data_IF_743501662568
#
_entry.id   IF_743501662568
#
_cell.length_a   1.000
_cell.length_b   1.000
_cell.length_c   1.000
_cell.angle_alpha   90.00
_cell.angle_beta   90.00
_cell.angle_gamma   90.00
#
_symmetry.space_group_name_H-M   'P 1'
#
loop_
_entity.id
_entity.type
_entity.pdbx_description
1 polymer ?
#
# COMPACT_ATOMS: atom_id res chain seq x y z
N UNK A 1 -17.27 -0.84 24.15
CA UNK A 1 -17.33 -0.51 22.60
C UNK A 1 -16.33 0.28 21.80
N UNK A 2 -15.42 -0.61 21.81
CA UNK A 2 -13.95 0.26 20.87
C UNK A 2 -14.31 -0.17 19.56
N UNK A 3 -14.83 1.08 19.01
CA UNK A 3 -15.33 0.82 17.12
C UNK A 3 -14.06 0.51 16.36
N UNK A 4 -12.78 0.58 16.65
CA UNK A 4 -11.91 -0.24 15.72
C UNK A 4 -11.78 -1.36 15.99
N UNK A 5 -11.79 -2.12 16.67
CA UNK A 5 -11.75 -3.50 16.98
C UNK A 5 -12.83 -4.44 16.84
N UNK A 6 -14.58 -3.66 16.73
CA UNK A 6 -15.87 -4.03 16.16
C UNK A 6 -16.11 -4.05 14.48
N UNK A 7 -15.53 -3.19 14.01
CA UNK A 7 -15.97 -2.85 12.54
C UNK A 7 -14.75 -3.61 11.97
N UNK A 8 -13.59 -3.42 12.53
CA UNK A 8 -12.48 -4.23 11.78
C UNK A 8 -12.02 -5.47 11.64
N UNK A 9 -12.76 -6.23 13.62
CA UNK A 9 -12.26 -7.33 13.28
C UNK A 9 -12.69 -8.36 12.35
N UNK A 10 -13.96 -9.05 11.80
CA UNK A 10 -14.48 -9.74 10.90
C UNK A 10 -13.28 -9.95 9.41
N UNK A 11 -13.30 -8.47 9.50
CA UNK A 11 -12.34 -8.71 7.54
C UNK A 11 -10.92 -8.66 8.57
N UNK A 12 -10.51 -8.22 9.92
CA UNK A 12 -8.97 -8.65 10.06
C UNK A 12 -8.88 -9.96 10.13
N UNK A 13 -9.85 -10.73 10.86
CA UNK A 13 -9.30 -11.70 10.79
C UNK A 13 -9.08 -13.14 9.30
N UNK A 14 -9.85 -12.56 8.80
CA UNK A 14 -9.68 -12.61 6.80
C UNK A 14 -8.15 -12.67 6.92
N UNK A 15 -7.17 -11.54 7.31
CA UNK A 15 -6.02 -11.81 6.86
C UNK A 15 -5.04 -12.60 7.66
N UNK A 16 -5.43 -13.16 8.77
CA UNK A 16 -4.40 -14.04 9.65
C UNK A 16 -3.75 -14.90 8.95
N UNK A 17 -2.67 -15.10 8.59
CA UNK A 17 -1.62 -16.36 8.20
C UNK A 17 -1.48 -16.25 6.78
N UNK A 18 -2.17 -14.61 6.41
CA UNK A 18 -1.74 -14.69 4.65
C UNK A 18 -0.65 -13.93 4.44
N UNK A 19 -0.32 -13.95 3.13
CA UNK A 19 0.70 -13.03 2.51
C UNK A 19 0.47 -12.39 2.07
N UNK A 20 0.47 -11.51 1.79
CA UNK A 20 -0.28 -10.04 0.97
C UNK A 20 1.01 -9.71 -0.13
N UNK A 21 0.75 -9.18 -1.35
CA UNK A 21 1.75 -8.58 -1.86
C UNK A 21 1.07 -6.77 -1.70
N UNK A 22 2.26 -6.43 -1.73
CA UNK A 22 1.96 -4.61 -1.29
C UNK A 22 3.19 -3.98 -2.65
N UNK A 23 2.11 -3.01 -3.48
CA UNK A 23 2.59 -2.30 -4.56
C UNK A 23 3.04 -0.73 -3.73
N UNK A 24 4.24 -0.78 -4.00
CA UNK A 24 4.98 0.64 -3.59
C UNK A 24 5.75 1.65 -4.59
N UNK A 25 4.69 2.79 -4.07
CA UNK A 25 5.28 4.45 -5.01
C UNK A 25 6.87 4.57 -4.26
N UNK A 26 7.54 4.22 -5.00
CA UNK A 26 9.06 4.45 -4.50
C UNK A 26 9.60 5.47 -4.98
N UNK A 27 9.06 6.90 -5.53
CA UNK A 27 9.35 7.92 -6.10
C UNK A 27 9.73 8.63 -4.95
N UNK A 28 8.73 8.55 -3.72
CA UNK A 28 8.95 9.80 -2.71
C UNK A 28 9.34 8.85 -1.42
N UNK A 29 10.63 8.76 -1.60
CA UNK A 29 11.70 8.00 -0.71
C UNK A 29 11.14 8.53 0.71
N UNK A 30 10.68 9.45 1.39
CA UNK A 30 10.49 9.73 2.90
C UNK A 30 9.34 8.91 3.45
N UNK A 31 8.00 8.35 2.49
CA UNK A 31 6.70 7.59 2.49
C UNK A 31 7.34 5.83 2.26
N UNK A 32 8.24 5.97 1.41
CA UNK A 32 8.47 4.35 1.13
C UNK A 32 9.91 4.32 0.24
N UNK A 33 10.89 3.61 0.54
CA UNK A 33 11.98 2.91 -0.25
C UNK A 33 11.71 1.18 0.28
N UNK A 34 12.37 0.77 -0.79
CA UNK A 34 12.08 -0.57 -0.97
C UNK A 34 14.31 -1.01 -1.44
N UNK A 35 14.53 -2.19 -0.46
CA UNK A 35 15.84 -2.59 -0.97
C UNK A 35 15.69 -4.18 -1.91
N UNK A 36 16.44 -4.01 -2.82
CA UNK A 36 16.43 -5.09 -3.89
C UNK A 36 17.09 -6.26 -3.06
N UNK A 37 16.87 -7.39 -2.62
CA UNK A 37 17.29 -8.45 -2.09
C UNK A 37 17.99 -9.18 -2.91
N UNK A 38 17.28 -9.82 -4.01
CA UNK A 38 17.25 -10.97 -5.16
C UNK A 38 16.63 -10.30 -6.58
N UNK A 39 16.94 -11.16 -7.60
CA UNK A 39 16.38 -10.93 -9.11
C UNK A 39 14.90 -10.12 -8.93
N UNK A 40 13.92 -11.00 -7.91
CA UNK A 40 12.73 -10.44 -7.90
C UNK A 40 12.09 -10.39 -6.69
N UNK A 41 13.05 -10.30 -5.90
CA UNK A 41 12.65 -9.97 -4.36
C UNK A 41 13.09 -8.56 -3.62
N UNK A 42 12.33 -7.81 -2.96
CA UNK A 42 12.44 -6.79 -2.44
C UNK A 42 11.90 -6.88 -0.79
N UNK A 43 12.60 -5.99 0.03
CA UNK A 43 12.31 -5.79 1.36
C UNK A 43 11.83 -4.38 1.51
N UNK A 44 11.24 -4.05 2.54
CA UNK A 44 11.35 -2.37 3.30
C UNK A 44 12.81 -1.95 3.42
N UNK A 45 13.12 -0.96 3.23
CA UNK A 45 14.23 -0.42 3.69
C UNK A 45 13.79 0.98 4.68
N UNK A 46 13.05 2.17 4.44
CA UNK A 46 12.55 2.76 5.35
C UNK A 46 11.45 3.57 4.79
N UNK A 47 10.88 4.48 5.59
CA UNK A 47 10.27 5.40 5.11
C UNK A 47 8.64 5.22 6.22
N UNK A 48 7.78 6.20 6.28
CA UNK A 48 6.40 5.68 7.14
C UNK A 48 5.75 4.40 7.05
N UNK A 49 5.62 4.46 5.86
CA UNK A 49 4.51 2.89 5.73
C UNK A 49 5.30 1.75 5.72
N UNK A 50 6.87 2.06 5.76
CA UNK A 50 7.46 0.42 5.85
C UNK A 50 7.06 0.39 7.58
N UNK A 51 7.15 1.27 8.81
CA UNK A 51 7.20 1.03 9.78
C UNK A 51 5.71 0.81 10.23
N UNK A 52 4.65 1.91 9.49
CA UNK A 52 3.18 1.34 9.74
C UNK A 52 3.10 0.05 9.00
N UNK A 53 3.18 -0.64 7.84
CA UNK A 53 3.29 -2.04 7.65
C UNK A 53 3.61 -3.10 8.45
N UNK A 54 4.72 -3.03 9.05
CA UNK A 54 5.49 -3.64 9.94
C UNK A 54 4.74 -3.79 11.20
N UNK A 55 3.72 -2.80 11.44
CA UNK A 55 2.87 -2.75 13.20
C UNK A 55 1.68 -3.99 12.58
N UNK A 56 1.13 -3.23 11.05
CA UNK A 56 -0.11 -3.82 10.96
C UNK A 56 0.08 -5.37 10.77
N UNK A 57 1.38 -5.70 10.16
CA UNK A 57 1.40 -7.30 9.98
C UNK A 57 1.56 -8.07 11.58
N UNK A 58 2.05 -7.83 12.69
CA UNK A 58 2.13 -8.10 14.15
C UNK A 58 0.48 -7.84 14.57
N UNK A 59 -0.51 -7.05 14.43
CA UNK A 59 -1.47 -6.72 14.95
C UNK A 59 -2.67 -7.56 14.60
N UNK A 60 -2.49 -7.70 13.41
CA UNK A 60 -3.29 -8.71 12.34
C UNK A 60 -2.77 -9.96 12.05
N UNK A 61 -1.28 -10.07 12.29
CA UNK A 61 -1.13 -11.49 11.88
C UNK A 61 -1.02 -12.08 10.60
N UNK A 62 -0.36 -11.00 9.50
CA UNK A 62 -0.10 -11.54 8.06
C UNK A 62 1.38 -10.76 7.96
N UNK A 63 2.12 -11.24 6.74
CA UNK A 63 2.75 -10.98 6.27
C UNK A 63 2.87 -10.27 4.66
N UNK A 64 4.16 -9.34 4.70
CA UNK A 64 3.95 -8.70 2.94
C UNK A 64 5.18 -9.05 2.29
N UNK A 65 4.54 -8.37 1.06
CA UNK A 65 6.17 -9.02 0.34
C UNK A 65 5.75 -7.76 -0.71
N UNK A 66 6.74 -6.64 0.10
CA UNK A 66 7.12 -5.49 -1.20
C UNK A 66 7.50 -5.71 -2.42
N UNK A 67 6.56 -4.92 -3.77
CA UNK A 67 7.76 -4.66 -5.15
C UNK A 67 7.18 -3.36 -5.22
N UNK A 68 8.70 -2.64 -6.28
CA UNK A 68 8.18 -1.44 -6.72
C UNK A 68 7.08 -1.14 -7.91
N UNK A 69 6.14 -0.41 -7.89
CA UNK A 69 5.13 0.04 -8.87
C UNK A 69 5.01 -0.40 -9.97
N UNK A 70 4.04 -0.33 -10.80
CA UNK A 70 4.96 0.05 -12.83
C UNK A 70 5.29 1.55 -13.07
N UNK A 71 5.96 1.11 -14.03
CA UNK A 71 6.13 2.89 -13.92
C UNK A 71 7.47 3.24 -13.28
N UNK A 72 8.10 2.49 -12.73
CA UNK A 72 9.31 2.92 -11.58
C UNK A 72 8.92 3.41 -10.52
N UNK A 73 8.25 2.99 -9.88
CA UNK A 73 7.77 2.91 -8.60
C UNK A 73 6.42 4.56 -8.66
N UNK A 74 5.67 4.65 -9.55
CA UNK A 74 5.00 5.48 -9.50
C UNK A 74 3.28 5.17 -9.06
N UNK A 75 2.49 6.55 -8.36
CA UNK A 75 1.28 6.26 -7.83
C UNK A 75 0.27 5.67 -8.33
N UNK A 76 0.57 6.15 -9.86
CA UNK A 76 -0.72 5.59 -11.22
C UNK A 76 -1.04 6.59 -11.35
N UNK A 77 -1.74 6.69 -12.94
CA UNK A 77 -2.46 7.68 -13.48
C UNK A 77 -3.37 6.77 -14.61
N UNK A 78 -4.70 7.38 -15.16
CA UNK A 78 -5.37 6.77 -15.52
C UNK A 78 -5.26 7.42 -17.12
N UNK A 79 -4.95 6.04 -17.88
CA UNK A 79 -4.30 6.26 -19.33
C UNK A 79 -5.47 7.17 -20.57
N UNK A 80 -5.84 6.72 -21.43
CA UNK A 80 -6.77 7.08 -22.52
C UNK A 80 -7.30 6.17 -22.66
N UNK A 81 -7.33 4.85 -22.36
CA UNK A 81 -7.27 3.30 -22.99
C UNK A 81 -8.43 3.05 -21.72
N UNK A 82 -8.29 3.67 -20.54
CA UNK A 82 -9.16 3.11 -19.63
C UNK A 82 -8.31 2.88 -18.07
N UNK A 83 -7.27 2.11 -18.80
CA UNK A 83 -6.41 1.47 -17.62
C UNK A 83 -5.52 2.30 -16.74
N UNK A 84 -5.33 1.91 -15.94
CA UNK A 84 -4.38 2.70 -14.87
C UNK A 84 -3.04 2.13 -14.96
N UNK A 85 -2.03 2.95 -14.63
CA UNK A 85 -0.56 2.42 -14.35
C UNK A 85 0.03 2.78 -13.23
N UNK A 86 0.85 2.54 -12.55
CA UNK A 86 2.06 2.41 -10.96
C UNK A 86 0.58 1.95 -9.76
N UNK A 87 0.86 2.12 -8.71
CA UNK A 87 -0.16 1.15 -8.00
C UNK A 87 -1.23 1.39 -7.45
N UNK A 88 -1.93 1.90 -8.17
CA UNK A 88 -3.53 1.81 -8.61
C UNK A 88 -3.43 1.16 -9.80
N UNK A 89 -2.80 1.06 -10.85
CA UNK A 89 -2.98 -0.33 -11.76
C UNK A 89 -2.48 -1.59 -11.60
N UNK A 90 -1.74 -1.79 -10.58
CA UNK A 90 -0.95 -3.11 -9.35
C UNK A 90 -2.60 -3.69 -8.65
N UNK A 91 -3.38 -2.34 -7.99
CA UNK A 91 -4.30 -2.93 -7.47
C UNK A 91 -5.42 -3.10 -8.08
N UNK A 92 -5.63 -2.32 -9.27
CA UNK A 92 -6.99 -2.91 -10.16
C UNK A 92 -6.93 -3.77 -10.93
N UNK A 93 -5.56 -4.34 -11.37
CA UNK A 93 -5.26 -5.42 -12.37
C UNK A 93 -5.00 -6.80 -11.21
N UNK A 94 -5.33 -6.65 -9.73
CA UNK A 94 -5.52 -7.66 -9.00
C UNK A 94 -3.58 -8.31 -8.87
N UNK A 95 -2.84 -7.58 -8.99
CA UNK A 95 -1.29 -7.65 -9.46
C UNK A 95 -0.56 -7.64 -7.86
N UNK A 96 -1.55 -6.39 -6.99
CA UNK A 96 -1.33 -6.42 -5.79
C UNK A 96 -2.59 -5.95 -4.97
N UNK A 97 -2.27 -6.64 -3.81
CA UNK A 97 -3.64 -6.82 -2.79
C UNK A 97 -3.73 -5.41 -1.54
N UNK A 98 -2.62 -4.43 -1.77
CA UNK A 98 -2.50 -3.11 -1.38
C UNK A 98 -1.63 -2.48 -1.95
N UNK A 99 -1.87 -1.41 -2.04
CA UNK A 99 -1.23 -0.54 -2.71
C UNK A 99 -0.59 0.78 -1.76
N UNK A 100 0.38 1.37 -1.75
CA UNK A 100 1.12 2.65 -1.30
C UNK A 100 1.31 3.54 -2.67
N UNK A 101 0.44 4.63 -2.00
CA UNK A 101 0.33 5.69 -3.04
C UNK A 101 0.28 6.38 -2.82
N UNK A 102 0.82 8.49 -3.60
CA UNK A 102 0.60 9.00 -3.32
C UNK A 102 -0.33 9.78 -3.47
N UNK A 103 -1.23 10.65 -2.84
CA UNK A 103 -2.25 11.12 -3.58
C UNK A 103 -4.29 10.31 -3.62
N UNK A 104 -5.06 11.08 -3.13
CA UNK A 104 -6.50 10.85 -2.83
C UNK A 104 -6.53 11.78 -3.23
N UNK A 105 -7.89 11.06 -4.41
CA UNK A 105 -8.79 11.71 -5.25
C UNK A 105 -9.68 11.05 -5.21
N UNK A 106 -10.98 11.95 -5.88
CA UNK A 106 -12.02 11.16 -5.97
C UNK A 106 -12.05 10.22 -6.80
N UNK A 107 -11.49 10.61 -8.65
CA UNK A 107 -11.16 9.53 -9.30
C UNK A 107 -10.56 8.08 -9.17
N UNK A 108 -9.45 8.45 -8.04
CA UNK A 108 -9.28 6.93 -7.27
C UNK A 108 -10.35 6.22 -6.62
N UNK A 109 -10.77 6.86 -5.91
CA UNK A 109 -11.71 6.22 -4.87
C UNK A 109 -13.12 5.49 -5.98
N UNK A 110 -13.26 5.79 -7.40
CA UNK A 110 -14.27 5.36 -7.95
C UNK A 110 -13.86 3.98 -8.45
N UNK A 111 -12.51 3.09 -7.92
CA UNK A 111 -11.90 1.86 -8.42
C UNK A 111 -11.30 1.18 -7.23
N UNK A 112 -10.77 2.10 -6.28
CA UNK A 112 -10.71 1.87 -5.10
C UNK A 112 -10.98 1.71 -3.65
N UNK A 113 -11.01 1.09 -2.42
CA UNK A 113 -11.44 1.42 -1.72
C UNK A 113 -9.89 1.91 -0.79
N UNK A 114 -10.07 3.47 -0.33
CA UNK A 114 -8.91 3.75 0.21
C UNK A 114 -8.83 4.22 1.69
N UNK A 115 -8.04 3.80 2.93
CA UNK A 115 -7.80 3.27 3.80
C UNK A 115 -7.50 4.26 4.66
N UNK A 116 -8.10 5.79 4.59
CA UNK A 116 -7.61 6.36 5.45
C UNK A 116 -5.76 7.59 4.69
N UNK A 117 -5.91 8.20 5.11
CA UNK A 117 -4.48 9.52 4.89
C UNK A 117 -3.54 9.42 6.09
N UNK A 118 -2.06 8.85 6.06
CA UNK A 118 -1.23 9.19 6.74
C UNK A 118 -0.51 10.55 6.71
N UNK A 119 -1.31 12.00 7.16
CA UNK A 119 -0.37 13.42 7.11
C UNK A 119 -0.62 13.64 8.36
N UNK A 120 0.76 14.25 8.68
CA UNK A 120 1.12 14.62 9.88
C UNK A 120 1.68 16.02 9.79
N UNK A 121 1.09 17.61 10.11
CA UNK A 121 1.84 18.39 9.88
C UNK A 121 2.07 19.36 10.90
N UNK A 122 2.75 19.62 11.51
CA UNK A 122 3.33 20.12 12.90
C UNK A 122 3.90 21.68 12.79
N UNK A 123 3.63 22.47 13.39
CA UNK A 123 4.32 23.72 13.48
C UNK A 123 5.52 23.44 13.93
N UNK A 124 6.78 24.44 13.40
CA UNK A 124 7.63 24.35 13.80
C UNK A 124 8.25 25.66 14.44
#
# INVERSE_FOLDING_TARGET
MNVITDVLSPKLKQLSGRTLRISSATRVHSRISLKKVSANQYSYDRGIYALMISELEKRLNFTSVPFPAEGSGASGNLRKDGSWSGVMGDVVDDRADIGFCAGITWLRNDYTDIAGIMEFMVLT
#
